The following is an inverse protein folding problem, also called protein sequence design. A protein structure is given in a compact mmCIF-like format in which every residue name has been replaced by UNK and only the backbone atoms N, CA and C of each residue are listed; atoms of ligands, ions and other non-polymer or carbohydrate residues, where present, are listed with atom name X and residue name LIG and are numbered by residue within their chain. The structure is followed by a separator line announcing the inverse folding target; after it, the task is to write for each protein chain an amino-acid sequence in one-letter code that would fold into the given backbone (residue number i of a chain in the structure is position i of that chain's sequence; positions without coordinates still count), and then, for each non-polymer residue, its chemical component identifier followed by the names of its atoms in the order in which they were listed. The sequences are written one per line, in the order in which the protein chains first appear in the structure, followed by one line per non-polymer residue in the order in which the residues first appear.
data_IF_219415081554
#
_entry.id   IF_219415081554
#
_cell.length_a   1.000
_cell.length_b   1.000
_cell.length_c   1.000
_cell.angle_alpha   90.00
_cell.angle_beta   90.00
_cell.angle_gamma   90.00
#
_symmetry.space_group_name_H-M   'P 1'
#
loop_
_entity.id
_entity.type
_entity.pdbx_description
1 polymer ?
#
# COMPACT_ATOMS: atom_id res chain seq x y z
N UNK A 1 4.40 -0.97 -5.94
CA UNK A 1 3.86 -2.96 -5.85
C UNK A 1 5.18 -3.41 -5.65
N UNK A 2 5.93 -4.11 -5.18
CA UNK A 2 6.83 -4.81 -5.01
C UNK A 2 7.11 -6.01 -6.10
N UNK A 3 8.23 -6.09 -6.91
CA UNK A 3 7.83 -7.36 -8.13
C UNK A 3 8.44 -8.82 -7.17
N UNK A 4 8.60 -8.46 -5.80
CA UNK A 4 9.08 -9.77 -5.54
C UNK A 4 8.08 -10.61 -4.35
N UNK A 5 7.17 -9.35 -4.07
CA UNK A 5 5.87 -9.92 -2.63
C UNK A 5 4.79 -10.52 -3.52
N UNK A 6 4.37 -12.16 -3.40
CA UNK A 6 3.41 -12.79 -3.54
C UNK A 6 1.89 -11.83 -3.57
N UNK A 7 1.10 -11.69 -3.97
CA UNK A 7 -0.17 -11.09 -4.01
C UNK A 7 -1.42 -12.02 -4.71
N UNK A 8 -2.57 -12.13 -4.17
CA UNK A 8 -3.57 -12.20 -4.63
C UNK A 8 -4.18 -10.82 -5.58
N UNK A 9 -4.80 -11.78 -6.92
CA UNK A 9 -5.65 -10.37 -7.96
C UNK A 9 -7.19 -11.26 -8.17
N UNK A 10 -7.97 -10.50 -8.42
CA UNK A 10 -9.04 -10.66 -8.63
C UNK A 10 -9.36 -11.26 -10.17
N UNK A 11 -9.53 -12.47 -9.85
CA UNK A 11 -9.82 -13.40 -11.40
C UNK A 11 -11.42 -13.55 -11.95
N UNK A 12 -12.42 -12.89 -11.70
CA UNK A 12 -13.35 -13.57 -11.36
C UNK A 12 -14.46 -12.87 -10.55
N UNK A 13 -15.47 -13.34 -10.75
CA UNK A 13 -16.80 -13.36 -9.81
C UNK A 13 -17.87 -14.68 -9.69
N UNK A 14 -17.85 -15.12 -8.57
CA UNK A 14 -18.86 -15.82 -8.08
C UNK A 14 -20.12 -15.32 -7.54
N UNK A 15 -21.01 -16.34 -6.83
CA UNK A 15 -22.05 -16.18 -6.61
C UNK A 15 -22.58 -17.01 -5.14
N UNK A 16 -22.37 -16.46 -4.11
CA UNK A 16 -22.31 -17.61 -3.23
C UNK A 16 -23.77 -18.27 -3.06
N UNK A 17 -23.65 -19.14 -1.76
CA UNK A 17 -25.34 -19.83 -1.72
C UNK A 17 -26.37 -19.11 -1.40
N UNK A 18 -26.24 -17.45 -0.91
CA UNK A 18 -27.93 -16.50 -0.40
C UNK A 18 -27.69 -16.04 -2.24
N UNK A 19 -27.03 -15.97 -3.22
CA UNK A 19 -27.15 -15.64 -4.45
C UNK A 19 -26.24 -13.68 -4.76
N UNK A 20 -25.42 -13.86 -3.33
CA UNK A 20 -24.95 -12.60 -3.28
C UNK A 20 -23.68 -12.74 -4.66
N UNK A 21 -23.40 -11.61 -4.92
CA UNK A 21 -21.89 -11.80 -6.03
C UNK A 21 -20.75 -11.45 -5.17
N UNK A 22 -19.65 -12.59 -5.21
CA UNK A 22 -18.26 -12.74 -4.79
C UNK A 22 -17.23 -12.07 -5.37
N UNK A 23 -15.82 -11.99 -4.79
CA UNK A 23 -15.04 -11.72 -6.18
C UNK A 23 -14.35 -12.88 -5.62
N UNK A 24 -13.56 -13.48 -6.72
CA UNK A 24 -12.68 -14.69 -6.72
C UNK A 24 -11.37 -14.17 -7.21
N UNK A 25 -10.73 -14.35 -6.42
CA UNK A 25 -8.92 -14.55 -6.20
C UNK A 25 -7.91 -15.38 -6.79
N UNK A 26 -6.68 -15.47 -7.24
CA UNK A 26 -5.75 -16.34 -7.66
C UNK A 26 -5.10 -16.74 -6.37
N UNK A 27 -4.58 -17.38 -6.44
CA UNK A 27 -3.29 -18.04 -5.32
C UNK A 27 -2.43 -16.76 -5.70
N UNK A 28 -1.75 -16.18 -4.88
CA UNK A 28 -1.04 -15.56 -4.35
C UNK A 28 0.48 -15.90 -5.38
N UNK A 29 0.63 -14.51 -6.09
CA UNK A 29 1.57 -14.75 -7.31
C UNK A 29 2.48 -13.72 -7.00
N UNK A 30 3.70 -13.65 -7.64
CA UNK A 30 4.95 -12.27 -7.62
C UNK A 30 4.34 -12.06 -9.34
N UNK A 31 4.24 -10.35 -8.98
CA UNK A 31 4.17 -9.79 -10.58
C UNK A 31 5.12 -10.48 -11.49
N UNK A 32 6.42 -11.07 -11.18
CA UNK A 32 7.73 -11.71 -12.46
C UNK A 32 6.74 -12.88 -12.50
N UNK A 33 6.21 -13.57 -12.06
CA UNK A 33 5.03 -14.97 -12.44
C UNK A 33 4.02 -14.52 -13.29
N UNK A 34 3.66 -13.23 -12.78
CA UNK A 34 2.00 -12.93 -13.20
C UNK A 34 2.40 -12.71 -15.25
N UNK A 35 3.75 -11.85 -15.31
CA UNK A 35 4.05 -11.26 -16.56
C UNK A 35 4.48 -12.44 -17.46
N UNK A 36 5.18 -13.42 -17.11
CA UNK A 36 5.46 -14.70 -17.47
C UNK A 36 4.28 -15.42 -18.35
N UNK A 37 3.59 -15.97 -17.19
CA UNK A 37 2.42 -16.72 -17.72
C UNK A 37 1.57 -15.51 -18.69
N UNK A 38 1.59 -14.92 -18.75
CA UNK A 38 0.60 -13.39 -19.56
C UNK A 38 0.99 -13.35 -21.29
N UNK A 39 2.46 -14.34 -21.31
CA UNK A 39 2.87 -14.77 -22.41
C UNK A 39 2.95 -13.24 -23.76
N UNK A 40 2.57 -12.22 -23.07
CA UNK A 40 3.29 -11.13 -23.65
C UNK A 40 4.28 -10.74 -24.20
N UNK A 41 5.64 -11.05 -23.29
CA UNK A 41 6.83 -10.92 -23.97
C UNK A 41 7.46 -11.72 -25.02
N UNK A 42 8.81 -11.36 -25.59
CA UNK A 42 9.47 -11.91 -27.17
C UNK A 42 9.75 -12.93 -25.80
N UNK A 43 10.64 -13.76 -26.74
CA UNK A 43 11.48 -14.81 -26.48
C UNK A 43 13.02 -14.30 -25.42
N UNK A 44 13.54 -12.97 -25.94
CA UNK A 44 14.28 -12.63 -25.66
C UNK A 44 13.89 -11.76 -24.45
N UNK A 45 13.30 -10.62 -24.25
CA UNK A 45 12.63 -10.19 -22.99
C UNK A 45 12.34 -11.33 -21.80
N UNK A 46 11.66 -12.79 -22.16
CA UNK A 46 11.78 -13.58 -21.33
C UNK A 46 13.14 -13.73 -20.76
N UNK A 47 13.77 -14.12 -21.36
CA UNK A 47 15.20 -14.28 -20.95
C UNK A 47 16.12 -13.08 -19.71
N UNK A 48 15.83 -12.15 -20.56
CA UNK A 48 16.53 -11.02 -19.57
C UNK A 48 15.80 -10.89 -18.41
N UNK A 49 14.77 -10.90 -18.55
CA UNK A 49 13.87 -11.13 -17.12
C UNK A 49 14.02 -12.04 -16.19
N UNK A 50 14.09 -13.88 -16.74
CA UNK A 50 14.76 -14.47 -16.04
C UNK A 50 16.12 -14.31 -15.50
N UNK A 51 17.16 -13.62 -16.54
CA UNK A 51 18.47 -13.53 -15.77
C UNK A 51 19.05 -12.38 -14.51
N UNK A 52 17.68 -11.37 -14.94
CA UNK A 52 17.40 -10.28 -13.66
C UNK A 52 16.97 -10.55 -12.64
N UNK A 53 16.05 -11.83 -12.65
CA UNK A 53 15.30 -12.84 -11.42
C UNK A 53 16.34 -13.01 -10.65
N UNK A 54 17.13 -13.84 -11.31
CA UNK A 54 18.14 -15.11 -10.48
C UNK A 54 19.20 -14.34 -10.04
N UNK A 55 19.51 -13.13 -10.68
CA UNK A 55 20.39 -12.07 -9.87
C UNK A 55 19.90 -11.91 -9.06
N UNK A 56 18.69 -11.46 -8.67
CA UNK A 56 17.99 -10.80 -7.15
C UNK A 56 17.89 -11.65 -6.23
N UNK A 57 18.64 -11.27 -5.06
CA UNK A 57 18.72 -11.88 -3.97
C UNK A 57 17.39 -10.87 -3.15
N UNK A 58 16.38 -11.68 -2.85
CA UNK A 58 14.89 -10.95 -1.97
C UNK A 58 15.44 -10.83 -0.64
N UNK A 59 15.79 -11.44 0.17
CA UNK A 59 16.31 -11.15 1.79
C UNK A 59 16.96 -9.80 1.61
N UNK A 60 18.41 -10.11 1.02
CA UNK A 60 19.17 -8.36 0.86
C UNK A 60 18.42 -7.24 0.53
N UNK A 61 17.38 -7.57 -0.82
CA UNK A 61 16.39 -6.46 -1.15
C UNK A 61 15.66 -5.69 0.60
N UNK A 62 15.28 -6.74 0.66
CA UNK A 62 14.35 -6.40 2.26
C UNK A 62 15.24 -5.75 3.12
N UNK A 63 16.07 -6.15 3.20
CA UNK A 63 17.24 -5.25 4.49
C UNK A 63 17.27 -4.23 3.99
N UNK A 64 17.71 -3.84 2.81
CA UNK A 64 17.96 -2.20 2.48
C UNK A 64 16.87 -1.20 2.38
N UNK A 65 15.62 -2.05 1.43
CA UNK A 65 14.79 -1.22 2.09
C UNK A 65 14.22 -0.68 3.49
N UNK A 66 14.17 -1.87 4.52
CA UNK A 66 14.00 -1.71 5.83
C UNK A 66 14.94 -0.40 6.06
N UNK A 67 16.21 -0.67 6.30
CA UNK A 67 17.48 0.36 6.38
C UNK A 67 16.87 1.77 5.44
N UNK A 68 16.48 1.78 4.51
CA UNK A 68 16.43 3.11 3.91
C UNK A 68 15.12 3.72 4.46
N UNK A 69 14.13 3.05 4.81
CA UNK A 69 12.86 3.51 4.99
C UNK A 69 13.20 3.84 6.57
N UNK A 70 13.76 3.63 7.90
CA UNK A 70 13.94 3.77 8.82
C UNK A 70 15.33 5.09 8.80
N UNK A 71 15.97 4.96 7.77
CA UNK A 71 17.12 6.22 7.74
C UNK A 71 16.09 7.48 7.19
N UNK A 72 14.81 7.64 6.26
CA UNK A 72 13.98 8.49 5.45
C UNK A 72 13.13 8.71 7.14
N UNK A 73 12.64 7.89 7.52
CA UNK A 73 11.47 8.23 8.70
C UNK A 73 12.50 8.77 10.05
N UNK A 74 13.47 8.71 10.30
CA UNK A 74 14.21 9.20 11.29
C UNK A 74 14.53 11.21 10.49
N UNK A 75 15.25 10.93 9.21
CA UNK A 75 15.39 12.45 8.67
C UNK A 75 13.75 13.06 8.69
N UNK A 76 12.59 12.71 8.38
CA UNK A 76 11.61 12.93 8.30
C UNK A 76 10.55 13.63 10.00
N UNK A 77 11.49 12.97 10.90
CA UNK A 77 10.43 12.67 11.82
C UNK A 77 10.45 14.26 12.70
N UNK A 78 11.23 15.14 12.64
CA UNK A 78 11.06 16.32 13.68
C UNK A 78 9.87 17.15 12.80
N UNK A 79 9.78 17.25 11.41
CA UNK A 79 8.81 17.86 10.49
C UNK A 79 7.60 17.03 10.47
N UNK A 80 7.15 16.11 11.12
CA UNK A 80 6.51 15.17 11.26
C UNK A 80 5.82 15.59 12.46
N UNK A 81 6.69 15.59 13.53
CA UNK A 81 5.88 15.65 14.93
C UNK A 81 5.60 17.53 15.32
N UNK A 82 6.07 18.27 14.05
CA UNK A 82 5.71 19.57 14.15
C UNK A 82 4.10 19.65 13.32
N UNK A 83 4.06 19.32 12.51
CA UNK A 83 3.01 19.45 11.60
C UNK A 83 1.78 18.38 12.14
N UNK A 84 2.21 17.40 13.24
CA UNK A 84 1.15 16.74 14.19
C UNK A 84 0.21 17.30 15.00
N UNK A 85 1.97 18.06 15.86
CA UNK A 85 1.43 19.34 16.85
C UNK A 85 0.04 20.37 16.38
N UNK A 86 0.99 21.16 15.12
CA UNK A 86 0.36 22.19 14.34
C UNK A 86 -1.40 21.63 14.33
N UNK A 87 -1.57 20.58 13.44
CA UNK A 87 -2.98 19.77 13.44
C UNK A 87 -3.96 19.64 14.52
N UNK A 88 -3.50 18.95 15.74
CA UNK A 88 -4.05 18.84 16.91
C UNK A 88 -4.37 19.95 17.74
N UNK A 89 -3.52 20.84 17.70
CA UNK A 89 -4.06 22.23 17.67
C UNK A 89 -5.41 23.08 17.33
N UNK A 90 -4.76 22.75 15.94
CA UNK A 90 -5.81 23.12 14.80
C UNK A 90 -7.32 22.57 15.65
N UNK A 91 -7.40 21.14 15.52
CA UNK A 91 -8.51 20.38 15.68
C UNK A 91 -9.16 21.08 17.54
N UNK A 92 -8.01 20.91 18.29
CA UNK A 92 -8.54 21.25 19.84
C UNK A 92 -9.56 22.79 19.37
N UNK A 93 -8.85 23.87 18.42
CA UNK A 93 -9.37 25.01 18.52
C UNK A 93 -11.04 25.02 17.21
N UNK A 94 -10.65 24.23 16.80
CA UNK A 94 -11.90 23.75 15.74
C UNK A 94 -13.42 23.30 17.11
N UNK A 95 -12.85 22.39 17.76
CA UNK A 95 -14.08 21.90 18.92
C UNK A 95 -14.16 22.54 19.94
N UNK A 96 -13.26 23.55 20.05
CA UNK A 96 -13.88 24.81 21.58
C UNK A 96 -14.99 25.61 20.50
N UNK A 97 -14.51 26.13 19.53
CA UNK A 97 -15.36 26.88 18.32
C UNK A 97 -16.52 26.34 18.69
N UNK A 98 -16.62 25.26 18.11
CA UNK A 98 -18.35 24.17 18.30
C UNK A 98 -18.64 24.24 19.52
N UNK A 99 -18.33 24.06 20.44
CA UNK A 99 -18.74 23.53 21.86
C UNK A 99 -19.19 25.00 22.24
N UNK A 100 -18.23 26.33 21.49
CA UNK A 100 -19.13 27.09 22.37
C UNK A 100 -20.02 28.51 21.44
N UNK A 101 -21.20 27.74 21.02
CA UNK A 101 -21.78 28.18 19.70
C UNK A 101 -23.52 27.37 19.88
N UNK A 102 -23.91 27.40 21.00
CA UNK A 102 -25.53 27.68 20.82
C UNK A 102 -25.98 28.50 21.88
N UNK A 103 -25.85 29.68 21.97
CA UNK A 103 -26.68 30.67 22.70
C UNK A 103 -28.24 30.95 22.58
N UNK A 104 -29.11 29.63 23.60
CA UNK A 104 -30.84 29.81 23.30
C UNK A 104 -30.71 30.87 23.93
N UNK A 105 -31.09 32.26 23.13
CA UNK A 105 -32.20 33.29 23.98
C UNK A 105 -33.47 32.53 23.76
N UNK A 106 -34.02 32.00 25.39
CA UNK A 106 -35.43 32.11 25.37
C UNK A 106 -36.18 33.15 25.98
N UNK A 107 -37.18 32.95 25.02
CA UNK A 107 -38.05 34.54 25.19
C UNK A 107 -38.76 34.84 26.01
#
# INVERSE_FOLDING_TARGET
MSAITPTKKPVGWSVDGQGRRRRVYDAPKTPFQRLLEAGVLSHTQERMLRAQYAKLNPVELTRDIVRYQDMLITKARWKTEVLTAEVADAQKSRRKRQAGGVKIHSA
#
